data_IF_382086760839
#
_entry.id   IF_382086760839
#
_cell.length_a   1.000
_cell.length_b   1.000
_cell.length_c   1.000
_cell.angle_alpha   90.00
_cell.angle_beta   90.00
_cell.angle_gamma   90.00
#
_symmetry.space_group_name_H-M   'P 1'
#
loop_
_entity.id
_entity.type
_entity.pdbx_description
1 polymer ?
#
# COMPACT_ATOMS: atom_id res chain seq x y z
N UNK A 1 12.41 -10.38 12.45
CA UNK A 1 11.82 -10.65 11.40
C UNK A 1 11.23 -11.57 11.62
N UNK A 2 10.89 -12.87 11.47
CA UNK A 2 10.31 -14.14 11.44
C UNK A 2 9.79 -14.04 13.18
N UNK A 3 10.64 -13.92 13.82
CA UNK A 3 9.66 -14.59 15.50
C UNK A 3 8.76 -13.53 15.98
N UNK A 4 8.96 -12.11 14.90
CA UNK A 4 7.80 -10.92 15.68
C UNK A 4 6.89 -11.09 14.14
N UNK A 5 6.51 -11.40 13.40
CA UNK A 5 5.64 -12.17 12.16
C UNK A 5 4.93 -13.00 12.97
N UNK A 6 5.49 -14.05 13.82
CA UNK A 6 4.75 -14.68 14.19
C UNK A 6 3.99 -14.46 15.43
N UNK A 7 4.70 -13.90 16.33
CA UNK A 7 3.86 -12.70 17.53
C UNK A 7 2.99 -12.42 16.79
N UNK A 8 3.28 -11.51 16.23
CA UNK A 8 1.70 -10.67 15.25
C UNK A 8 0.75 -11.68 14.55
N UNK A 9 1.51 -12.38 14.09
CA UNK A 9 -0.10 -13.60 13.44
C UNK A 9 -0.77 -14.22 14.32
N UNK A 10 -0.20 -14.34 15.65
CA UNK A 10 -0.73 -15.14 16.53
C UNK A 10 -1.54 -14.42 17.18
N UNK A 11 -1.27 -13.26 17.59
CA UNK A 11 -2.33 -12.25 18.26
C UNK A 11 -2.75 -11.83 17.62
N UNK A 12 -3.19 -12.02 16.01
CA UNK A 12 -4.28 -11.62 15.28
C UNK A 12 -5.30 -12.44 14.93
N UNK A 13 -5.06 -14.08 15.54
CA UNK A 13 -5.75 -14.55 15.66
C UNK A 13 -6.57 -14.83 17.01
N UNK A 14 -6.84 -13.90 18.13
CA UNK A 14 -7.55 -13.87 19.16
C UNK A 14 -9.27 -13.48 18.99
N UNK A 15 -10.04 -14.00 19.32
CA UNK A 15 -11.59 -13.84 19.33
C UNK A 15 -11.40 -11.86 19.23
N UNK A 16 -10.70 -11.30 19.92
CA UNK A 16 -11.32 -10.06 19.26
C UNK A 16 -10.96 -9.38 18.28
N UNK A 17 -10.23 -10.18 17.29
CA UNK A 17 -10.02 -9.70 16.00
C UNK A 17 -11.03 -10.61 14.84
N UNK A 18 -11.97 -11.65 15.69
CA UNK A 18 -12.76 -12.12 14.51
C UNK A 18 -13.73 -11.30 13.83
N UNK A 19 -13.77 -11.72 12.40
CA UNK A 19 -14.87 -11.42 11.94
C UNK A 19 -16.01 -11.49 11.88
N UNK A 20 -16.29 -12.70 13.26
CA UNK A 20 -17.63 -12.22 13.68
C UNK A 20 -18.68 -10.81 14.45
N UNK A 21 -19.54 -10.59 15.03
CA UNK A 21 -20.26 -9.64 15.37
C UNK A 21 -20.77 -8.52 14.48
N UNK A 22 -21.11 -7.50 15.42
CA UNK A 22 -22.52 -6.21 14.51
C UNK A 22 -21.00 -5.31 14.20
N UNK A 23 -20.93 -4.63 13.16
CA UNK A 23 -20.26 -3.29 12.81
C UNK A 23 -20.54 -2.00 13.98
N UNK A 24 -19.37 -1.34 14.16
CA UNK A 24 -19.83 -0.60 15.06
C UNK A 24 -18.53 0.45 14.34
N UNK A 25 -18.62 2.01 14.62
CA UNK A 25 -17.21 2.90 14.18
C UNK A 25 -17.14 3.06 15.51
N UNK A 26 -16.83 2.67 16.56
CA UNK A 26 -16.23 2.51 17.66
C UNK A 26 -15.50 1.20 17.94
N UNK A 27 -16.07 0.12 17.38
CA UNK A 27 -15.24 -1.55 17.21
C UNK A 27 -14.19 -1.38 16.53
N UNK A 28 -14.54 -0.50 14.84
CA UNK A 28 -13.55 -0.41 14.22
C UNK A 28 -12.36 0.41 14.37
N UNK A 29 -12.70 1.20 14.97
CA UNK A 29 -11.50 2.45 15.85
C UNK A 29 -11.12 1.45 17.22
N UNK A 30 -11.54 0.62 17.72
CA UNK A 30 -10.55 0.28 19.13
C UNK A 30 -9.75 -0.81 17.89
N UNK A 31 -10.63 -1.67 16.93
CA UNK A 31 -9.71 -2.84 16.29
C UNK A 31 -8.36 -1.99 15.61
N UNK A 32 -8.61 -1.23 15.05
CA UNK A 32 -7.98 -0.20 14.29
C UNK A 32 -6.75 -0.45 15.07
N UNK A 33 -6.85 0.25 16.14
CA UNK A 33 -5.88 1.22 17.45
C UNK A 33 -5.04 0.06 17.37
N UNK A 34 -5.85 -1.65 18.07
CA UNK A 34 -4.83 -2.41 18.84
C UNK A 34 -4.04 -3.31 18.04
N UNK A 35 -4.78 -3.28 16.41
CA UNK A 35 -3.67 -4.18 15.45
C UNK A 35 -2.35 -2.20 15.08
N UNK A 36 -2.91 -1.53 15.05
CA UNK A 36 -1.61 -0.52 14.96
C UNK A 36 -0.51 -0.77 15.70
N UNK A 37 -0.79 -1.31 17.11
CA UNK A 37 0.17 -1.18 18.37
C UNK A 37 0.62 -2.91 18.34
N UNK A 38 -0.06 -3.92 17.25
CA UNK A 38 0.61 -4.95 17.64
C UNK A 38 1.55 -4.90 15.77
N UNK A 39 1.43 -3.89 15.47
CA UNK A 39 2.75 -3.66 13.84
C UNK A 39 3.50 -2.64 14.60
N UNK A 40 3.58 -2.06 15.58
CA UNK A 40 4.70 -1.05 15.64
C UNK A 40 6.30 -1.10 15.58
N UNK A 41 6.32 -2.33 15.71
CA UNK A 41 7.72 -3.03 15.88
C UNK A 41 7.96 -3.67 14.46
N UNK A 42 7.21 -4.19 13.64
CA UNK A 42 7.19 -4.80 12.37
C UNK A 42 7.28 -3.60 11.44
N UNK A 43 7.06 -2.35 11.76
CA UNK A 43 6.78 -1.43 10.55
C UNK A 43 8.58 -0.81 10.63
N UNK A 44 8.97 -0.51 11.89
CA UNK A 44 10.31 -0.25 11.71
C UNK A 44 11.36 -1.07 10.99
N UNK A 45 11.03 -2.28 11.44
CA UNK A 45 11.70 -3.62 10.76
C UNK A 45 11.80 -3.64 9.02
N UNK A 46 10.46 -3.06 8.48
CA UNK A 46 9.57 -3.59 7.61
C UNK A 46 10.58 -1.76 6.70
N UNK A 47 10.32 -1.12 7.28
CA UNK A 47 11.41 0.32 6.71
C UNK A 47 12.64 -0.07 6.29
N UNK A 48 13.11 -0.59 7.67
CA UNK A 48 14.55 -0.58 6.98
C UNK A 48 14.66 -1.80 6.13
N UNK A 49 14.03 -2.74 5.79
CA UNK A 49 14.70 -3.60 5.32
C UNK A 49 13.67 -2.84 3.55
N UNK A 50 12.90 -2.58 3.74
CA UNK A 50 12.47 -1.24 2.28
C UNK A 50 13.78 -0.56 1.92
N UNK A 51 14.46 0.30 2.51
CA UNK A 51 15.47 0.71 2.10
C UNK A 51 16.68 0.18 1.93
N UNK A 52 17.46 -1.15 2.99
CA UNK A 52 18.58 -1.86 2.71
C UNK A 52 18.23 -3.48 2.17
N UNK A 53 16.82 -3.78 1.61
CA UNK A 53 17.25 -4.91 1.11
C UNK A 53 18.14 -5.03 -0.38
N UNK A 54 19.02 -6.17 0.06
CA UNK A 54 19.51 -6.36 -1.23
C UNK A 54 18.86 -7.66 -1.80
N UNK A 55 19.26 -8.31 -2.96
CA UNK A 55 18.73 -9.50 -3.82
C UNK A 55 17.92 -10.74 -2.73
N UNK A 56 19.48 -10.87 -1.86
CA UNK A 56 19.35 -11.79 -0.77
C UNK A 56 18.47 -11.57 0.33
N UNK A 57 17.97 -10.36 0.57
CA UNK A 57 17.17 -9.98 1.82
C UNK A 57 15.89 -10.34 1.41
N UNK A 58 15.39 -9.99 -0.07
CA UNK A 58 13.64 -9.92 -0.45
C UNK A 58 12.59 -11.10 0.22
N UNK A 59 12.89 -12.00 0.58
CA UNK A 59 12.16 -13.13 1.24
C UNK A 59 12.35 -12.53 2.82
N UNK A 60 13.14 -11.74 3.26
CA UNK A 60 12.42 -11.14 5.09
C UNK A 60 11.66 -9.94 4.05
N UNK A 61 12.07 -9.53 3.23
CA UNK A 61 11.38 -8.49 2.84
C UNK A 61 9.49 -8.80 2.56
N UNK A 62 9.55 -9.49 2.15
CA UNK A 62 8.51 -10.09 1.97
C UNK A 62 7.74 -11.01 2.74
N UNK A 63 8.34 -11.72 3.99
CA UNK A 63 7.66 -12.37 5.03
C UNK A 63 6.60 -11.85 5.40
N UNK A 64 6.74 -10.77 6.30
CA UNK A 64 5.99 -10.13 7.13
C UNK A 64 4.59 -10.14 6.44
N UNK A 65 4.58 -9.66 5.52
CA UNK A 65 3.28 -8.65 4.58
C UNK A 65 2.13 -10.37 4.11
N UNK A 66 3.24 -11.11 3.26
CA UNK A 66 2.76 -12.46 2.98
C UNK A 66 1.73 -13.41 4.42
N UNK A 67 2.26 -13.42 5.01
CA UNK A 67 2.16 -14.37 6.88
C UNK A 67 0.82 -13.31 7.30
N UNK A 68 0.72 -12.23 7.26
CA UNK A 68 -0.35 -11.52 7.66
C UNK A 68 -1.19 -11.35 6.97
N UNK A 69 -0.73 -11.87 5.80
CA UNK A 69 -2.44 -11.95 4.81
C UNK A 69 -3.07 -13.59 4.64
N UNK A 70 -2.04 -14.22 5.30
CA UNK A 70 -2.81 -15.85 5.04
C UNK A 70 -4.66 -15.56 5.79
N UNK A 71 -4.78 -16.02 4.89
CA UNK A 71 -6.69 -16.34 5.69
C UNK A 71 -7.53 -14.94 5.57
N UNK A 72 -6.58 -13.91 4.86
CA UNK A 72 -7.48 -12.34 4.41
C UNK A 72 -8.51 -12.68 3.86
N UNK A 73 -9.45 -12.09 4.72
CA UNK A 73 -10.70 -12.10 4.09
C UNK A 73 -11.87 -13.42 3.64
N UNK A 74 -10.96 -14.37 3.78
CA UNK A 74 -11.79 -15.93 4.35
C UNK A 74 -12.84 -16.09 5.52
N UNK A 75 -13.44 -16.95 5.01
CA UNK A 75 -15.01 -17.14 6.23
C UNK A 75 -16.01 -16.40 6.30
N UNK A 76 -17.03 -16.65 7.19
CA UNK A 76 -17.98 -15.77 6.99
C UNK A 76 -17.78 -15.06 8.34
N UNK A 77 -18.76 -14.07 7.70
CA UNK A 77 -18.91 -12.87 9.04
C UNK A 77 -19.12 -11.65 8.61
N UNK A 78 -19.04 -10.35 9.34
CA UNK A 78 -18.77 -9.17 8.64
C UNK A 78 -18.19 -8.46 7.71
N UNK A 79 -18.08 -7.60 6.85
CA UNK A 79 -17.64 -7.85 5.13
C UNK A 79 -16.33 -6.51 6.02
N UNK A 80 -16.64 -5.60 6.52
CA UNK A 80 -16.07 -4.46 7.26
C UNK A 80 -14.99 -5.41 7.99
N UNK A 81 -14.89 -6.41 9.04
CA UNK A 81 -13.80 -6.89 9.54
C UNK A 81 -13.44 -8.14 8.52
N UNK A 82 -13.91 -8.98 7.80
CA UNK A 82 -12.52 -9.30 6.97
C UNK A 82 -12.37 -8.68 5.86
N UNK A 83 -12.20 -7.11 5.40
CA UNK A 83 -11.70 -6.10 5.02
C UNK A 83 -10.74 -5.82 5.61
N UNK A 84 -10.70 -5.80 7.24
CA UNK A 84 -10.07 -5.31 7.71
C UNK A 84 -8.90 -6.32 7.81
N UNK A 85 -8.96 -7.50 7.67
CA UNK A 85 -7.98 -8.54 7.88
C UNK A 85 -6.96 -8.27 6.81
N UNK A 86 -7.13 -7.97 5.95
CA UNK A 86 -5.62 -6.76 4.88
C UNK A 86 -5.30 -5.72 4.86
N UNK A 87 -5.73 -5.05 6.54
CA UNK A 87 -4.92 -3.73 6.55
C UNK A 87 -3.08 -4.22 7.45
N UNK A 88 -2.89 -4.53 8.15
CA UNK A 88 -1.64 -5.03 8.45
C UNK A 88 -0.62 -5.74 7.06
N UNK A 89 -0.89 -6.53 6.55
CA UNK A 89 -0.58 -6.31 5.24
C UNK A 89 -0.09 -5.44 4.39
N UNK A 90 -0.81 -4.55 4.45
CA UNK A 90 -1.07 -3.36 3.40
C UNK A 90 -0.16 -2.07 4.21
N UNK A 91 -0.19 -1.84 5.29
CA UNK A 91 0.61 -0.90 6.09
C UNK A 91 1.95 -1.41 6.37
N UNK A 92 2.03 -2.92 5.79
CA UNK A 92 3.80 -3.58 6.07
C UNK A 92 4.03 -2.82 4.33
N UNK A 93 3.41 -3.29 3.68
CA UNK A 93 3.44 -2.68 1.97
C UNK A 93 3.91 -1.56 2.23
N UNK A 94 3.09 -0.41 2.58
CA UNK A 94 3.26 1.08 2.59
C UNK A 94 4.79 1.34 3.41
N UNK A 95 4.70 0.88 4.81
CA UNK A 95 5.96 1.09 5.18
C UNK A 95 7.56 1.00 4.47
N UNK A 96 7.59 -0.61 3.66
CA UNK A 96 8.56 -0.93 3.23
C UNK A 96 8.71 -0.13 1.72
N UNK A 97 7.54 -0.44 0.82
CA UNK A 97 7.18 0.54 -0.19
C UNK A 97 8.04 1.65 -0.02
N UNK A 98 7.69 2.66 0.70
CA UNK A 98 8.23 4.31 0.92
C UNK A 98 9.62 4.38 1.12
N UNK A 99 9.85 3.13 2.20
CA UNK A 99 11.27 3.17 2.37
C UNK A 99 12.13 3.03 1.13
N UNK A 100 11.70 1.74 0.36
CA UNK A 100 12.61 1.36 -1.23
C UNK A 100 12.67 2.63 -2.05
N UNK A 101 11.39 3.44 -2.29
CA UNK A 101 11.57 4.58 -3.21
C UNK A 101 12.20 5.53 -2.88
N UNK A 102 12.14 6.20 -1.59
CA UNK A 102 13.46 6.45 -0.48
C UNK A 102 14.70 6.52 -0.93
N UNK A 103 15.19 4.94 -1.12
CA UNK A 103 16.48 4.82 -1.62
C UNK A 103 16.34 4.55 -3.24
N UNK A 104 15.48 4.78 -3.78
CA UNK A 104 15.42 4.35 -5.17
C UNK A 104 15.66 2.58 -5.51
N UNK A 105 15.23 2.07 -4.32
CA UNK A 105 15.46 0.14 -4.33
C UNK A 105 14.59 -0.03 -5.16
N UNK A 106 13.92 0.33 -6.27
CA UNK A 106 12.86 -0.31 -6.91
C UNK A 106 12.86 -2.03 -7.53
N UNK A 107 13.99 -2.53 -6.98
CA UNK A 107 13.80 -3.88 -7.09
C UNK A 107 13.52 -4.71 -5.90
N UNK A 108 13.80 -4.12 -4.89
CA UNK A 108 12.71 -4.09 -3.79
C UNK A 108 11.24 -3.95 -3.43
N UNK A 109 10.70 -2.35 -4.02
CA UNK A 109 9.55 -2.31 -4.10
C UNK A 109 9.09 -3.74 -5.25
N UNK A 110 9.46 -4.04 -6.36
CA UNK A 110 8.91 -4.97 -6.99
C UNK A 110 8.47 -6.27 -6.63
N UNK A 111 9.69 -6.62 -5.54
CA UNK A 111 9.45 -7.75 -4.59
C UNK A 111 8.24 -7.84 -3.93
N UNK A 112 8.75 -6.44 -3.12
CA UNK A 112 7.15 -7.05 -2.42
C UNK A 112 5.89 -6.41 -3.04
N UNK A 113 5.36 -5.60 -3.95
CA UNK A 113 4.30 -5.78 -4.77
C UNK A 113 3.87 -7.27 -5.69
N UNK A 114 4.75 -7.64 -5.89
CA UNK A 114 4.61 -9.09 -6.88
C UNK A 114 4.95 -10.05 -5.93
N UNK A 115 5.70 -10.23 -4.10
CA UNK A 115 4.99 -10.98 -3.71
C UNK A 115 3.82 -12.03 -3.55
N UNK A 116 3.79 -13.48 -3.90
CA UNK A 116 2.83 -14.29 -4.08
C UNK A 116 2.15 -14.70 -2.86
N UNK A 117 0.57 -14.59 -2.85
CA UNK A 117 -0.38 -14.36 -1.84
C UNK A 117 -1.26 -15.66 -1.84
N UNK A 118 -1.19 -16.43 -0.73
CA UNK A 118 -3.17 -17.22 -1.01
C UNK A 118 -3.71 -16.95 -1.00
N UNK A 119 -4.58 -17.05 -1.78
CA UNK A 119 -6.50 -16.56 -1.58
C UNK A 119 -7.61 -17.44 -1.85
N UNK A 120 -8.81 -17.17 -1.33
CA UNK A 120 -10.07 -17.82 -1.39
C UNK A 120 -10.24 -17.97 -3.10
N UNK A 121 -9.75 -17.48 -3.99
CA UNK A 121 -9.69 -17.10 -5.34
C UNK A 121 -8.75 -17.79 -6.51
N UNK A 122 -7.58 -18.20 -5.61
CA UNK A 122 -6.46 -18.59 -6.04
C UNK A 122 -5.24 -17.60 -5.56
N UNK A 123 -3.90 -18.05 -6.10
CA UNK A 123 -2.76 -17.16 -6.00
C UNK A 123 -2.71 -16.20 -6.33
N UNK A 124 -2.55 -14.85 -5.82
CA UNK A 124 -2.50 -13.32 -6.23
C UNK A 124 -1.34 -12.43 -6.36
N UNK A 125 -0.74 -11.70 -6.66
CA UNK A 125 0.06 -10.54 -6.20
C UNK A 125 -0.06 -9.37 -4.77
N UNK A 126 0.73 -9.78 -3.87
CA UNK A 126 0.27 -9.25 -2.86
C UNK A 126 -0.27 -7.32 -3.14
N UNK A 127 0.19 -6.72 -4.17
CA UNK A 127 -0.87 -5.61 -4.21
C UNK A 127 -2.07 -5.81 -4.92
N UNK A 128 -2.01 -7.24 -5.87
CA UNK A 128 -3.87 -7.23 -6.31
C UNK A 128 -4.50 -7.65 -4.89
N UNK A 129 -4.23 -8.55 -4.02
CA UNK A 129 -4.83 -9.30 -2.95
C UNK A 129 -5.09 -7.92 -1.72
N UNK A 130 -4.06 -7.57 -1.55
CA UNK A 130 -4.34 -6.76 -0.17
C UNK A 130 -5.03 -5.30 -0.80
N UNK A 131 -4.97 -4.98 -2.13
CA UNK A 131 -5.35 -3.46 -2.86
C UNK A 131 -7.49 -4.03 -2.68
N UNK A 132 -7.49 -5.63 -3.57
CA UNK A 132 -8.63 -5.67 -3.63
C UNK A 132 -9.91 -6.15 -2.16
N UNK A 133 -8.50 -6.72 -1.53
CA UNK A 133 -9.12 -7.08 -0.20
C UNK A 133 -9.67 -6.58 0.82
N UNK A 134 -9.09 -4.88 0.43
CA UNK A 134 -9.48 -4.09 1.63
C UNK A 134 -10.94 -3.09 0.98
N UNK A 135 -10.75 -3.33 -0.23
CA UNK A 135 -12.33 -2.63 -0.94
C UNK A 135 -12.74 -1.25 -0.29
N UNK A 136 -14.07 -1.38 -0.26
CA UNK A 136 -14.97 -0.29 0.35
C UNK A 136 -14.29 0.52 1.81
N UNK A 137 -13.29 -0.71 2.17
CA UNK A 137 -13.90 -0.31 3.85
C UNK A 137 -12.68 1.34 3.61
N UNK A 138 -11.93 1.07 2.84
CA UNK A 138 -10.94 2.38 2.94
C UNK A 138 -11.61 3.93 2.77
N UNK A 139 -13.10 4.15 2.28
CA UNK A 139 -13.87 5.11 2.34
C UNK A 139 -14.13 5.32 4.12
N UNK A 140 -14.25 4.09 4.48
CA UNK A 140 -15.14 3.98 5.85
C UNK A 140 -13.74 4.66 7.03
N UNK A 141 -12.70 5.10 6.47
CA UNK A 141 -11.56 6.24 7.31
C UNK A 141 -12.47 7.57 7.18
N UNK A 142 -13.14 7.95 7.20
CA UNK A 142 -13.95 9.07 7.30
C UNK A 142 -13.95 9.08 8.72
N UNK A 143 -14.23 8.44 8.96
CA UNK A 143 -15.37 8.17 10.59
C UNK A 143 -14.01 8.62 11.55
N UNK A 144 -12.60 8.34 10.99
CA UNK A 144 -11.10 8.53 11.80
C UNK A 144 -11.27 10.17 12.58
N UNK A 145 -11.13 10.38 13.32
CA UNK A 145 -11.11 12.41 13.44
C UNK A 145 -9.65 12.74 12.83
N UNK A 146 -10.49 13.69 12.11
CA UNK A 146 -9.75 14.37 11.16
C UNK A 146 -9.55 14.31 9.75
N UNK A 147 -10.66 12.99 9.54
CA UNK A 147 -10.50 12.34 8.09
C UNK A 147 -11.76 12.68 7.38
N UNK A 148 -12.75 13.30 7.93
CA UNK A 148 -13.96 13.41 7.82
C UNK A 148 -14.08 14.28 6.35
N UNK A 149 -13.26 14.84 6.10
CA UNK A 149 -13.46 16.13 4.70
C UNK A 149 -12.43 15.44 4.14
N UNK A 150 -12.00 14.40 3.95
CA UNK A 150 -10.60 13.91 2.21
C UNK A 150 -11.45 13.34 1.51
N UNK A 151 -10.58 13.48 0.67
CA UNK A 151 -11.05 12.84 -0.67
C UNK A 151 -10.42 11.29 -0.77
N UNK A 152 -9.18 11.24 0.00
CA UNK A 152 -8.95 9.84 0.03
C UNK A 152 -8.75 9.75 1.77
N UNK A 153 -9.04 9.81 2.14
CA UNK A 153 -9.10 9.32 3.52
C UNK A 153 -8.42 8.19 3.84
N UNK A 154 -7.86 6.66 3.56
CA UNK A 154 -7.36 5.94 3.95
C UNK A 154 -5.98 6.24 3.87
N UNK A 155 -5.81 7.31 1.99
CA UNK A 155 -4.10 7.59 2.02
C UNK A 155 -3.54 8.56 2.90
N UNK A 156 -5.08 9.44 3.51
CA UNK A 156 -4.25 10.40 4.09
C UNK A 156 -3.87 9.81 5.45
N UNK A 157 -4.67 9.10 5.76
CA UNK A 157 -4.16 8.04 7.30
C UNK A 157 -3.11 7.72 7.05
N UNK A 158 -2.94 6.76 6.17
CA UNK A 158 -1.41 6.18 6.07
C UNK A 158 -0.24 6.99 5.64
N UNK A 159 -0.52 8.34 5.26
CA UNK A 159 0.52 9.19 5.31
C UNK A 159 0.48 9.75 6.67
N UNK A 160 -0.08 10.13 6.89
CA UNK A 160 -0.13 10.63 8.75
C UNK A 160 0.35 9.77 9.79
N UNK A 161 -0.06 8.57 9.94
CA UNK A 161 0.34 7.51 10.51
C UNK A 161 1.92 6.75 10.42
N UNK A 162 2.31 6.56 9.04
CA UNK A 162 3.79 5.83 8.82
C UNK A 162 4.61 7.38 8.60
N UNK A 163 4.44 8.72 8.37
CA UNK A 163 5.76 9.51 8.77
C UNK A 163 6.34 9.48 10.19
N UNK A 164 6.07 9.63 11.05
CA UNK A 164 6.65 9.19 12.27
C UNK A 164 7.75 8.08 12.15
N UNK A 165 7.09 7.17 12.28
CA UNK A 165 7.84 5.93 12.11
C UNK A 165 9.14 6.30 11.01
N UNK A 166 8.78 6.09 9.66
CA UNK A 166 9.45 6.51 9.05
C UNK A 166 10.89 7.62 9.00
N UNK A 167 10.36 8.36 9.55
CA UNK A 167 10.97 9.86 10.36
C UNK A 167 12.31 9.48 11.08
N UNK A 168 11.72 8.56 12.08
CA UNK A 168 12.44 7.84 12.80
C UNK A 168 13.21 6.92 12.25
N UNK A 169 12.95 5.94 12.27
CA UNK A 169 13.82 5.05 11.32
C UNK A 169 14.83 4.91 10.47
N UNK A 170 14.31 6.46 9.59
CA UNK A 170 15.06 6.40 7.94
C UNK A 170 15.29 7.94 7.57
N UNK A 171 15.03 9.05 8.94
CA UNK A 171 14.80 10.34 8.67
C UNK A 171 14.62 11.06 7.53
N UNK A 172 13.68 10.97 6.65
CA UNK A 172 12.85 11.39 5.52
C UNK A 172 13.17 12.57 5.49
N UNK A 173 12.48 12.91 6.88
CA UNK A 173 12.29 15.12 6.77
C UNK A 173 10.95 15.12 5.48
N UNK A 174 11.74 16.14 4.82
CA UNK A 174 11.14 16.53 3.68
C UNK A 174 10.60 15.79 2.43
N UNK A 175 11.52 14.54 2.26
CA UNK A 175 11.75 13.81 1.24
C UNK A 175 10.18 12.69 1.26
N UNK A 176 9.85 12.40 3.14
CA UNK A 176 8.71 11.29 2.84
C UNK A 176 7.29 12.26 1.86
N UNK A 177 7.03 12.96 1.66
CA UNK A 177 5.86 13.62 1.12
C UNK A 177 6.02 13.15 -0.39
N UNK A 178 7.26 13.30 -1.00
CA UNK A 178 7.78 12.86 -2.16
C UNK A 178 7.88 11.31 -2.63
N UNK A 179 8.64 10.73 -1.58
CA UNK A 179 8.50 9.01 -1.33
C UNK A 179 7.25 8.74 -1.59
N UNK A 180 6.49 9.02 -0.11
CA UNK A 180 4.68 8.67 -0.48
C UNK A 180 4.09 8.49 -1.65
N UNK A 181 4.16 9.59 -2.37
CA UNK A 181 3.07 9.85 -3.70
C UNK A 181 3.71 9.07 -4.46
N UNK A 182 5.40 9.08 -4.85
CA UNK A 182 5.81 8.57 -5.39
C UNK A 182 5.71 7.21 -5.55
N UNK A 183 5.72 6.12 -4.42
CA UNK A 183 5.16 4.76 -4.01
C UNK A 183 3.14 4.36 -4.57
N UNK A 184 2.76 5.45 -4.15
CA UNK A 184 1.11 5.29 -4.32
C UNK A 184 0.98 5.48 -5.71
N UNK A 185 1.94 6.28 -6.82
CA UNK A 185 1.79 6.00 -8.14
C UNK A 185 2.23 4.70 -8.82
N UNK A 186 3.26 4.52 -8.44
CA UNK A 186 3.97 3.04 -8.64
C UNK A 186 2.64 1.80 -8.51
N UNK A 187 2.78 1.93 -7.15
CA UNK A 187 1.38 0.96 -5.95
C UNK A 187 0.43 1.17 -6.67
N UNK A 188 -0.33 2.05 -7.68
CA UNK A 188 -1.34 1.97 -8.28
C UNK A 188 -0.86 1.97 -9.77
N UNK A 189 -0.54 1.71 -10.52
CA UNK A 189 0.01 1.32 -12.06
C UNK A 189 0.54 -0.02 -11.77
N UNK A 190 1.26 -0.57 -10.79
CA UNK A 190 1.11 -1.90 -10.55
C UNK A 190 -0.05 -2.72 -10.14
N UNK A 191 -0.80 -2.22 -9.68
CA UNK A 191 -1.95 -2.95 -9.59
C UNK A 191 -3.02 -2.52 -10.73
N UNK A 192 -2.93 -1.71 -11.58
CA UNK A 192 -4.19 -1.85 -12.68
C UNK A 192 -2.92 -2.99 -13.84
N UNK A 193 -1.90 -2.90 -13.93
CA UNK A 193 -1.28 -3.85 -14.65
C UNK A 193 -1.95 -5.48 -13.89
N UNK A 194 -1.40 -5.57 -12.32
CA UNK A 194 -1.46 -7.10 -11.97
C UNK A 194 -3.36 -7.56 -12.28
N UNK A 195 -3.85 -6.78 -11.71
CA UNK A 195 -5.41 -7.18 -11.99
C UNK A 195 -6.39 -6.63 -13.02
N UNK A 196 -5.39 -6.28 -14.26
CA UNK A 196 -5.89 -5.90 -15.93
C UNK A 196 -7.13 -4.73 -15.88
N UNK A 197 -6.97 -4.05 -15.31
CA UNK A 197 -7.72 -2.85 -15.15
C UNK A 197 -7.93 -1.44 -15.34
N UNK A 198 -8.08 -0.96 -16.14
CA UNK A 198 -8.18 0.25 -16.14
C UNK A 198 -8.29 1.25 -15.22
N UNK A 199 -8.54 0.76 -14.11
CA UNK A 199 -8.51 1.98 -12.75
C UNK A 199 -8.11 1.12 -11.83
N UNK A 200 -7.39 2.21 -10.48
CA UNK A 200 -6.80 1.70 -9.36
C UNK A 200 -6.81 2.50 -8.72
N UNK A 201 -6.22 2.36 -7.36
CA UNK A 201 -6.27 2.96 -5.98
C UNK A 201 -5.95 4.51 -6.47
N UNK A 202 -6.87 5.72 -6.12
CA UNK A 202 -6.18 6.99 -6.01
C UNK A 202 -5.98 7.28 -4.78
N UNK A 203 -4.54 7.63 -4.41
CA UNK A 203 -3.63 7.96 -3.47
C UNK A 203 -4.01 9.43 -3.33
N UNK A 204 -3.24 10.25 -2.46
CA UNK A 204 -2.80 11.59 -2.51
C UNK A 204 -2.61 12.26 -3.59
N UNK A 205 -1.54 11.69 -4.19
CA UNK A 205 -1.14 12.61 -5.71
C UNK A 205 -2.83 12.68 -6.21
N UNK A 206 -3.87 12.21 -6.18
CA UNK A 206 -4.92 12.41 -6.98
C UNK A 206 -5.31 13.90 -6.91
N UNK A 207 -5.80 14.32 -5.63
CA UNK A 207 -6.05 15.63 -5.13
C UNK A 207 -5.01 16.86 -5.52
N UNK A 208 -3.57 16.14 -5.35
CA UNK A 208 -2.91 17.42 -5.46
C UNK A 208 -2.40 17.94 -7.15
N UNK A 209 -3.28 17.23 -8.03
CA UNK A 209 -3.24 17.07 -9.84
C UNK A 209 -4.31 18.15 -9.92
N UNK A 210 -5.51 18.55 -9.22
CA UNK A 210 -6.73 18.92 -9.09
C UNK A 210 -6.59 20.60 -8.56
N UNK A 211 -5.98 20.88 -8.04
CA UNK A 211 -6.39 22.63 -6.86
C UNK A 211 -4.89 23.35 -7.33
N UNK A 212 -4.74 23.22 -8.68
CA UNK A 212 -3.82 24.17 -9.55
C UNK A 212 -2.34 23.88 -9.16
N UNK A 213 -2.15 22.93 -8.81
CA UNK A 213 -0.99 22.33 -7.70
C UNK A 213 -0.09 21.45 -8.77
N UNK A 214 0.83 20.88 -8.18
CA UNK A 214 1.70 19.93 -9.02
C UNK A 214 1.14 18.90 -9.45
N UNK A 215 1.50 18.29 -10.73
CA UNK A 215 0.84 17.07 -11.30
C UNK A 215 1.61 16.06 -11.11
N UNK A 216 1.66 15.13 -10.27
CA UNK A 216 2.51 14.50 -9.69
C UNK A 216 2.26 13.06 -10.60
N UNK A 217 1.07 13.07 -11.41
CA UNK A 217 0.80 12.24 -12.11
C UNK A 217 1.60 11.79 -13.51
N UNK A 218 1.25 13.19 -14.10
CA UNK A 218 2.08 13.86 -14.98
C UNK A 218 3.36 13.87 -15.06
N UNK A 219 3.91 14.29 -14.25
CA UNK A 219 5.69 14.39 -14.30
C UNK A 219 6.18 12.83 -13.80
N UNK A 220 5.18 12.02 -13.69
CA UNK A 220 5.62 10.56 -13.39
C UNK A 220 5.44 10.03 -14.88
N UNK A 221 4.80 10.38 -15.45
CA UNK A 221 4.32 10.11 -16.90
C UNK A 221 5.23 10.25 -18.31
N UNK A 222 6.00 11.43 -17.63
CA UNK A 222 7.37 12.34 -18.57
C UNK A 222 8.13 12.09 -17.84
N UNK A 223 8.58 11.59 -17.17
CA UNK A 223 10.01 10.85 -16.57
C UNK A 223 9.81 9.94 -17.15
N UNK A 224 8.96 8.94 -17.08
CA UNK A 224 9.11 7.49 -17.50
C UNK A 224 9.30 7.97 -19.36
N UNK A 225 8.69 8.28 -19.88
CA UNK A 225 8.87 8.39 -21.37
C UNK A 225 10.19 9.25 -21.25
N UNK A 226 10.62 9.87 -20.92
CA UNK A 226 11.79 10.81 -21.00
C UNK A 226 13.21 9.43 -21.28
N UNK A 227 13.05 8.49 -20.12
CA UNK A 227 13.88 7.45 -19.57
C UNK A 227 13.78 6.14 -20.07
N UNK A 228 12.67 6.17 -21.15
CA UNK A 228 12.24 4.93 -21.52
C UNK A 228 12.26 3.35 -20.83
N UNK A 229 13.24 2.52 -21.96
CA UNK A 229 13.12 1.18 -21.14
C UNK A 229 14.24 1.09 -20.08
N UNK A 230 15.33 2.39 -20.04
CA UNK A 230 16.37 2.46 -18.63
C UNK A 230 15.58 2.84 -17.85
N UNK A 231 14.22 3.36 -17.64
CA UNK A 231 13.85 4.03 -16.37
C UNK A 231 13.72 2.96 -15.28
N UNK A 232 14.46 3.26 -14.24
CA UNK A 232 14.60 2.57 -12.88
C UNK A 232 13.56 1.32 -12.74
N UNK A 233 12.40 2.14 -12.50
CA UNK A 233 11.30 1.10 -12.18
C UNK A 233 10.99 -0.18 -12.85
N UNK A 234 10.90 0.35 -14.24
CA UNK A 234 10.92 -0.66 -15.58
C UNK A 234 12.07 -2.08 -15.37
N UNK A 235 12.87 -0.96 -15.07
CA UNK A 235 14.33 -2.41 -15.29
C UNK A 235 14.00 -3.22 -14.15
N UNK A 236 13.74 -2.71 -13.15
CA UNK A 236 13.20 -3.42 -11.74
C UNK A 236 12.11 -4.29 -12.10
N UNK A 237 11.17 -4.62 -13.11
CA UNK A 237 10.21 -5.59 -13.40
C UNK A 237 8.92 -4.78 -13.27
N UNK A 238 8.60 -3.47 -13.05
CA UNK A 238 7.20 -2.93 -12.94
C UNK A 238 6.70 -3.00 -14.51
N UNK A 239 5.37 -3.35 -13.83
CA UNK A 239 4.97 -3.77 -15.45
C UNK A 239 5.15 -4.85 -16.15
N UNK A 240 5.64 -5.72 -15.71
CA UNK A 240 6.94 -6.57 -16.37
C UNK A 240 7.55 -6.03 -17.55
N UNK A 241 8.18 -5.16 -17.40
CA UNK A 241 9.04 -4.42 -17.69
C UNK A 241 8.68 -3.56 -19.29
N UNK A 242 7.85 -3.57 -19.76
CA UNK A 242 7.18 -3.03 -20.58
C UNK A 242 6.90 -1.22 -20.13
N UNK A 243 7.28 -0.39 -20.99
CA UNK A 243 6.86 1.42 -20.73
C UNK A 243 5.36 0.82 -21.53
N UNK A 244 4.89 0.22 -22.60
CA UNK A 244 3.57 0.65 -23.04
C UNK A 244 2.72 0.14 -22.32
N UNK A 245 2.71 -0.63 -21.14
CA UNK A 245 1.71 -1.15 -20.43
C UNK A 245 2.01 -0.36 -18.98
N UNK A 246 3.08 0.48 -18.86
CA UNK A 246 3.42 1.23 -17.79
C UNK A 246 2.33 2.69 -18.39
N UNK A 247 2.65 3.43 -19.80
CA UNK A 247 2.13 4.23 -20.07
C UNK A 247 0.64 4.58 -19.54
N UNK A 248 0.00 3.11 -20.90
CA UNK A 248 -1.45 2.49 -20.47
C UNK A 248 -2.24 3.21 -19.14
N UNK A 249 -1.47 1.40 -18.22
CA UNK A 249 -2.32 2.18 -17.08
C UNK A 249 -1.84 3.78 -16.29
N UNK A 250 -1.03 4.14 -16.38
CA UNK A 250 -0.55 5.81 -15.80
C UNK A 250 -1.63 6.79 -16.05
N UNK A 251 -1.41 6.71 -17.51
CA UNK A 251 -2.69 7.50 -18.02
C UNK A 251 -4.08 7.16 -17.96
N UNK A 252 -4.49 5.77 -17.78
CA UNK A 252 -6.13 5.44 -17.12
C UNK A 252 -5.98 5.70 -15.84
N UNK A 253 -5.13 5.85 -15.04
CA UNK A 253 -4.97 6.55 -13.32
C UNK A 253 -5.02 8.29 -13.77
N UNK A 254 -4.58 8.85 -14.71
CA UNK A 254 -4.46 10.35 -14.66
C UNK A 254 -6.05 10.50 -15.50
N UNK A 255 -6.01 9.74 -15.96
CA UNK A 255 -7.56 10.18 -16.27
C UNK A 255 -9.10 9.67 -15.45
N UNK A 256 -8.48 8.89 -14.39
CA UNK A 256 -9.27 8.44 -13.45
C UNK A 256 -9.45 9.82 -12.31
N UNK A 257 -8.71 10.07 -11.84
CA UNK A 257 -8.12 11.41 -11.19
C UNK A 257 -8.99 12.18 -11.81
N UNK A 258 -8.50 13.08 -13.18
CA UNK A 258 -9.27 14.04 -13.56
C UNK A 258 -11.47 13.54 -13.49
N UNK A 259 -11.05 12.41 -13.82
CA UNK A 259 -12.95 12.21 -13.64
C UNK A 259 -13.52 12.07 -12.18
N UNK A 260 -12.57 12.08 -11.28
CA UNK A 260 -13.15 11.89 -9.61
C UNK A 260 -13.31 13.12 -9.26
N UNK A 261 -13.28 14.36 -9.79
CA UNK A 261 -14.01 15.71 -9.27
C UNK A 261 -13.22 15.91 -8.10
N UNK A 262 -12.46 15.66 -7.75
CA UNK A 262 -11.69 16.02 -6.65
C UNK A 262 -10.99 17.28 -6.49
N UNK A 263 -11.49 18.12 -6.35
CA UNK A 263 -11.14 20.03 -6.62
C UNK A 263 -11.70 20.38 -5.24
#
# INVERSE_FOLDING_TARGET
MAAETRRVALALKDPQFSAQGAWSDDEFRRRLAAIDELLADLLHAQALLGRWSTPAMRDSLTLAPKRLSDGGGEGGGNTGFLALQWYPALLLSYAGGIAAVSAESYGALVALMHARVETSRGEKRLVEAATSGLGDLRQHFKVLPGHDRQYVPFSEFLHAKLKPVLDEALCLGGEYDRAFDMFEMLYAVEFCHQADRGWGPIGRFGWKSSRGGSNPIGQLISEAASAGKEWAPLVAGLCGSSPEKFAEHAKGLAEGVARSGMW
#
